data_IF_358523132633
#
_entry.id   IF_358523132633
#
_cell.length_a   1.000
_cell.length_b   1.000
_cell.length_c   1.000
_cell.angle_alpha   90.00
_cell.angle_beta   90.00
_cell.angle_gamma   90.00
#
_symmetry.space_group_name_H-M   'P 1'
#
loop_
_entity.id
_entity.type
_entity.pdbx_description
1 polymer ?
#
# COMPACT_ATOMS: atom_id res chain seq x y z
N UNK A 1 -35.14 32.85 -8.66
CA UNK A 1 -35.90 31.66 -8.29
C UNK A 1 -34.95 30.98 -8.81
N UNK A 2 -34.33 29.99 -7.78
CA UNK A 2 -33.02 29.62 -7.61
C UNK A 2 -31.97 28.80 -8.09
N UNK A 3 -31.09 29.24 -8.76
CA UNK A 3 -29.87 28.72 -9.20
C UNK A 3 -28.86 28.39 -7.44
N UNK A 4 -29.89 27.18 -7.09
CA UNK A 4 -29.24 26.68 -5.59
C UNK A 4 -29.29 25.63 -5.42
N UNK A 5 -28.91 24.04 -6.60
CA UNK A 5 -28.90 22.85 -5.97
C UNK A 5 -27.51 22.47 -7.33
N UNK A 6 -26.50 22.82 -6.66
CA UNK A 6 -25.10 22.06 -6.81
C UNK A 6 -25.39 21.21 -5.50
N UNK A 7 -25.62 20.26 -5.37
CA UNK A 7 -25.44 19.64 -4.70
C UNK A 7 -23.72 19.31 -4.86
N UNK A 8 -22.49 19.72 -3.44
CA UNK A 8 -21.51 19.89 -3.03
C UNK A 8 -21.55 17.91 -3.26
N UNK A 9 -21.02 17.66 -4.87
CA UNK A 9 -20.88 15.70 -4.48
C UNK A 9 -19.34 15.63 -3.63
N UNK A 10 -20.00 15.01 -2.68
CA UNK A 10 -18.92 14.89 -2.17
C UNK A 10 -18.20 13.74 -2.51
N UNK A 11 -16.73 13.89 -3.29
CA UNK A 11 -16.52 12.80 -3.59
C UNK A 11 -16.25 11.48 -2.90
N UNK A 12 -16.78 10.75 -2.79
CA UNK A 12 -16.99 9.10 -2.23
C UNK A 12 -15.87 8.82 -2.64
N UNK A 13 -14.41 8.82 -2.17
CA UNK A 13 -13.28 8.17 -2.23
C UNK A 13 -13.50 6.54 -2.16
N UNK A 14 -14.06 6.02 -3.12
CA UNK A 14 -14.55 4.52 -2.65
C UNK A 14 -13.60 3.28 -2.25
N UNK A 15 -13.74 2.52 -1.45
CA UNK A 15 -12.57 1.99 -1.03
C UNK A 15 -11.49 2.68 -0.55
N UNK A 16 -11.55 4.05 0.10
CA UNK A 16 -10.25 4.51 0.43
C UNK A 16 -11.00 5.21 2.07
N UNK A 17 -10.49 5.04 2.94
CA UNK A 17 -10.75 4.69 4.46
C UNK A 17 -9.88 5.61 4.90
N UNK A 18 -10.51 6.81 5.62
CA UNK A 18 -9.31 7.91 6.13
C UNK A 18 -9.64 7.77 7.99
N UNK A 19 -8.75 6.72 7.90
CA UNK A 19 -8.89 6.13 9.41
C UNK A 19 -8.27 7.16 10.68
N UNK A 20 -9.33 7.65 11.60
CA UNK A 20 -8.87 8.51 13.13
C UNK A 20 -8.37 10.11 12.27
N UNK A 21 -8.93 10.13 11.18
CA UNK A 21 -8.68 11.42 10.17
C UNK A 21 -7.12 12.01 9.91
N UNK A 22 -6.90 10.84 9.23
CA UNK A 22 -5.58 10.83 8.77
C UNK A 22 -5.11 12.57 8.07
N UNK A 23 -5.81 12.64 6.91
CA UNK A 23 -6.63 14.13 6.81
C UNK A 23 -7.78 14.79 7.13
N UNK A 24 -7.68 15.60 7.37
CA UNK A 24 -8.60 16.46 8.29
C UNK A 24 -10.11 16.22 6.59
N UNK A 25 -10.99 16.39 7.32
CA UNK A 25 -12.69 16.30 6.18
C UNK A 25 -12.50 17.69 5.11
N UNK A 26 -11.64 19.04 5.76
CA UNK A 26 -11.64 20.10 4.63
C UNK A 26 -10.26 19.91 3.97
N UNK A 27 -9.68 19.41 4.35
CA UNK A 27 -8.47 18.58 3.00
C UNK A 27 -8.94 18.01 2.22
N UNK A 28 -9.59 16.64 2.45
CA UNK A 28 -10.43 15.63 1.38
C UNK A 28 -11.26 16.59 0.54
N UNK A 29 -12.22 17.47 0.69
CA UNK A 29 -12.85 17.61 0.27
C UNK A 29 -12.92 19.11 -0.45
N UNK A 30 -12.27 20.21 -0.04
CA UNK A 30 -11.95 21.74 -0.66
C UNK A 30 -10.34 21.84 -0.83
N UNK A 31 -9.41 20.70 -0.26
CA UNK A 31 -8.35 21.32 -0.85
C UNK A 31 -7.55 20.30 -1.61
N UNK A 32 -8.02 19.26 -1.40
CA UNK A 32 -7.01 18.20 -2.30
C UNK A 32 -7.33 17.71 -3.31
N UNK A 33 -8.41 18.14 -3.94
CA UNK A 33 -8.53 18.37 -5.70
C UNK A 33 -7.83 19.55 -6.68
N UNK A 34 -7.31 20.50 -6.03
CA UNK A 34 -6.67 21.35 -6.20
C UNK A 34 -5.42 20.92 -6.18
N UNK A 35 -4.94 20.29 -5.43
CA UNK A 35 -3.26 20.01 -4.82
C UNK A 35 -2.77 19.18 -6.06
N UNK A 36 -3.85 18.25 -6.39
CA UNK A 36 -3.34 17.06 -6.95
C UNK A 36 -3.32 17.10 -8.66
N UNK A 37 -4.34 18.88 -8.89
CA UNK A 37 -4.90 19.15 -10.20
C UNK A 37 -3.83 19.20 -11.37
N UNK A 38 -2.28 19.83 -11.02
CA UNK A 38 -1.24 19.87 -11.66
C UNK A 38 -0.95 18.46 -12.30
N UNK A 39 -0.41 17.19 -11.02
CA UNK A 39 0.01 16.29 -11.60
C UNK A 39 -1.07 15.45 -12.65
N UNK A 40 -2.30 15.74 -12.53
CA UNK A 40 -3.52 15.11 -13.54
C UNK A 40 -3.19 15.35 -14.59
N UNK A 41 -3.18 17.32 -14.90
CA UNK A 41 -3.22 17.67 -15.94
C UNK A 41 -1.80 17.29 -16.90
N UNK A 42 -0.72 17.05 -15.71
CA UNK A 42 1.22 16.67 -16.44
C UNK A 42 0.66 15.21 -17.16
N UNK A 43 -0.16 14.47 -16.31
CA UNK A 43 -0.23 12.52 -16.69
C UNK A 43 -1.02 12.95 -18.09
N UNK A 44 -2.29 13.79 -18.23
CA UNK A 44 -2.97 14.01 -19.76
C UNK A 44 -1.88 14.53 -20.72
N UNK A 45 -1.22 15.28 -20.16
CA UNK A 45 -0.31 16.25 -21.56
C UNK A 45 0.45 14.98 -22.17
N UNK A 46 1.28 14.29 -21.08
CA UNK A 46 2.39 12.89 -21.15
C UNK A 46 1.32 12.17 -22.35
N UNK A 47 0.24 11.85 -21.75
CA UNK A 47 -0.23 10.59 -23.15
C UNK A 47 -0.90 11.28 -24.08
N UNK A 48 -1.10 12.30 -24.26
CA UNK A 48 -1.36 13.36 -25.41
C UNK A 48 0.18 13.29 -26.71
N UNK A 49 1.22 13.47 -25.87
CA UNK A 49 2.17 13.50 -26.58
C UNK A 49 2.86 12.01 -27.26
N UNK A 50 3.05 11.39 -26.13
CA UNK A 50 3.15 9.85 -26.42
C UNK A 50 2.41 8.61 -26.21
N UNK A 51 2.13 8.05 -27.49
CA UNK A 51 0.74 7.08 -27.62
C UNK A 51 0.93 5.90 -26.43
N UNK A 52 2.56 5.47 -26.66
CA UNK A 52 2.77 4.85 -25.41
C UNK A 52 3.07 4.89 -23.97
N UNK A 53 2.50 5.96 -23.60
CA UNK A 53 2.77 6.28 -22.22
C UNK A 53 1.21 6.01 -21.50
N UNK A 54 1.19 5.22 -20.60
CA UNK A 54 -0.11 5.13 -19.96
C UNK A 54 -0.15 5.51 -17.99
N UNK A 55 -1.12 6.67 -18.64
CA UNK A 55 -0.96 7.40 -17.13
C UNK A 55 -1.20 6.28 -15.80
N UNK A 56 -0.90 6.38 -14.84
CA UNK A 56 -0.66 5.82 -13.24
C UNK A 56 -2.14 5.31 -12.65
N UNK A 57 -3.49 6.20 -13.42
CA UNK A 57 -4.58 5.75 -12.92
C UNK A 57 -5.41 4.90 -14.13
N UNK A 58 -4.77 4.73 -15.29
CA UNK A 58 -5.34 3.68 -16.03
C UNK A 58 -4.36 2.50 -15.88
N UNK A 59 -3.14 2.37 -16.16
CA UNK A 59 -2.07 1.33 -15.46
C UNK A 59 -2.91 0.27 -14.12
N UNK A 60 -2.84 1.57 -13.10
CA UNK A 60 -4.26 0.70 -11.69
C UNK A 60 -5.27 0.09 -12.19
N UNK A 61 -6.56 0.92 -13.13
CA UNK A 61 -7.47 0.42 -13.08
C UNK A 61 -7.35 -0.97 -14.46
N UNK A 62 -5.95 -1.40 -15.14
CA UNK A 62 -6.09 -2.25 -16.19
C UNK A 62 -5.95 -3.57 -15.40
N UNK A 63 -5.25 -3.30 -13.84
CA UNK A 63 -4.80 -4.33 -12.62
C UNK A 63 -5.96 -5.09 -12.33
N UNK A 64 -7.21 -4.98 -12.59
CA UNK A 64 -8.79 -5.64 -12.13
C UNK A 64 -8.61 -6.96 -12.66
N UNK A 65 -8.32 -7.08 -13.38
CA UNK A 65 -8.24 -9.08 -14.24
C UNK A 65 -7.07 -9.66 -13.27
N UNK A 66 -5.94 -9.30 -13.12
CA UNK A 66 -5.08 -9.63 -12.12
C UNK A 66 -5.27 -9.71 -10.97
N UNK A 67 -6.02 -8.89 -10.32
CA UNK A 67 -6.43 -8.79 -9.05
C UNK A 67 -7.13 -9.75 -9.09
N UNK A 68 -8.42 -9.98 -9.60
CA UNK A 68 -9.43 -11.28 -9.19
C UNK A 68 -8.93 -12.58 -9.47
N UNK A 69 -8.12 -12.75 -10.78
CA UNK A 69 -7.00 -14.00 -11.21
C UNK A 69 -6.35 -14.16 -9.85
N UNK A 70 -5.63 -13.38 -8.95
CA UNK A 70 -5.22 -13.42 -7.82
C UNK A 70 -6.06 -14.55 -6.59
N UNK A 71 -6.92 -13.30 -6.62
CA UNK A 71 -8.25 -13.30 -5.33
C UNK A 71 -8.55 -15.26 -5.44
N UNK A 72 -9.09 -15.26 -6.83
CA UNK A 72 -9.03 -16.76 -7.02
C UNK A 72 -8.21 -18.45 -6.63
N UNK A 73 -6.45 -17.77 -7.23
CA UNK A 73 -5.78 -18.55 -6.90
C UNK A 73 -5.52 -18.43 -5.54
N UNK A 74 -5.82 -17.79 -4.37
CA UNK A 74 -5.53 -17.26 -2.92
C UNK A 74 -6.62 -18.42 -2.44
N UNK A 75 -7.95 -18.49 -3.17
CA UNK A 75 -9.15 -19.01 -2.34
C UNK A 75 -8.25 -20.53 -2.16
N UNK A 76 -8.13 -20.99 -3.19
CA UNK A 76 -7.95 -22.64 -3.38
C UNK A 76 -6.45 -22.83 -2.94
N UNK A 77 -5.55 -22.15 -2.99
CA UNK A 77 -4.05 -22.38 -2.81
C UNK A 77 -3.81 -22.51 -0.57
N UNK A 78 -3.32 -23.58 -0.39
CA UNK A 78 -2.90 -23.52 0.87
C UNK A 78 -1.91 -23.43 1.33
N UNK A 79 -0.82 -23.64 0.93
CA UNK A 79 0.72 -23.51 0.94
C UNK A 79 1.08 -22.31 0.87
N UNK A 80 1.96 -21.46 2.33
CA UNK A 80 1.99 -20.50 2.58
C UNK A 80 3.29 -20.01 1.73
N UNK A 81 3.95 -20.66 1.05
CA UNK A 81 5.07 -20.33 -0.19
C UNK A 81 4.05 -19.92 -0.99
N UNK A 82 3.74 -20.61 -1.73
CA UNK A 82 2.93 -20.73 -3.35
C UNK A 82 2.07 -19.29 -3.13
N UNK A 83 1.40 -19.11 -1.84
CA UNK A 83 0.46 -17.91 -1.84
C UNK A 83 1.22 -16.46 -1.30
N UNK A 84 2.55 -16.15 -1.11
CA UNK A 84 3.50 -15.40 -0.82
C UNK A 84 4.18 -15.04 -2.51
N UNK A 85 4.65 -16.40 -3.15
CA UNK A 85 5.31 -15.70 -4.82
C UNK A 85 3.78 -15.24 -5.42
N UNK A 86 2.40 -15.42 -5.07
CA UNK A 86 1.43 -15.07 -6.41
C UNK A 86 0.84 -13.81 -5.67
N UNK A 87 1.35 -13.46 -4.20
CA UNK A 87 0.66 -12.42 -3.55
C UNK A 87 2.16 -11.09 -4.13
N UNK A 88 3.36 -11.45 -4.43
CA UNK A 88 4.88 -11.03 -4.66
C UNK A 88 5.04 -10.69 -6.26
N UNK A 89 3.81 -11.45 -6.70
CA UNK A 89 4.00 -11.75 -8.48
C UNK A 89 2.65 -9.97 -8.83
N UNK A 90 1.83 -10.36 -7.88
CA UNK A 90 0.74 -9.30 -8.01
C UNK A 90 1.19 -7.77 -8.03
N UNK A 91 1.78 -7.70 -6.11
CA UNK A 91 2.44 -6.38 -5.89
C UNK A 91 4.05 -6.22 -6.39
N UNK A 92 4.63 -6.79 -7.52
CA UNK A 92 5.18 -6.01 -8.50
C UNK A 92 4.25 -5.32 -9.48
N UNK A 93 3.58 -5.93 -10.02
CA UNK A 93 2.27 -5.26 -11.26
C UNK A 93 1.84 -3.47 -10.20
N UNK A 94 1.23 -4.12 -9.18
CA UNK A 94 0.52 -2.67 -8.41
C UNK A 94 1.34 -1.20 -8.00
N UNK A 95 2.93 -2.07 -7.90
CA UNK A 95 3.94 -1.02 -7.43
C UNK A 95 4.52 -0.52 -8.59
N UNK A 96 4.71 -1.37 -9.83
CA UNK A 96 5.12 -1.00 -10.74
C UNK A 96 4.03 0.16 -11.72
N UNK A 97 2.55 0.05 -11.40
CA UNK A 97 1.33 0.89 -11.68
C UNK A 97 1.28 2.34 -10.96
N UNK A 98 2.14 2.31 -9.86
CA UNK A 98 2.21 3.43 -8.21
C UNK A 98 3.29 3.75 -9.11
N UNK A 99 4.54 3.42 -9.80
CA UNK A 99 5.58 4.03 -9.80
C UNK A 99 6.74 3.77 -8.80
N UNK A 100 6.64 3.31 -7.73
CA UNK A 100 6.92 2.99 -6.53
C UNK A 100 8.21 1.29 -7.18
N UNK A 101 9.37 1.25 -6.33
CA UNK A 101 10.03 0.01 -6.77
C UNK A 101 9.68 -1.25 -6.65
N UNK A 102 10.03 -1.80 -6.89
CA UNK A 102 9.89 -3.80 -6.58
C UNK A 102 10.91 -4.15 -6.40
N UNK A 103 11.85 -4.21 -5.12
CA UNK A 103 12.91 -5.25 -4.84
C UNK A 103 12.95 -5.60 -3.98
N UNK A 104 12.84 -6.90 -3.45
CA UNK A 104 12.45 -7.72 -2.10
C UNK A 104 13.99 -7.94 -2.39
N UNK A 105 13.97 -7.48 -0.45
CA UNK A 105 15.51 -7.78 0.02
C UNK A 105 15.08 -7.78 1.46
N UNK A 106 15.71 -8.27 2.85
CA UNK A 106 15.94 -8.35 3.85
C UNK A 106 16.68 -7.18 4.12
N UNK A 107 16.07 -6.29 4.89
CA UNK A 107 16.32 -4.75 5.22
C UNK A 107 17.10 -5.01 6.68
N UNK A 108 18.01 -4.51 7.28
CA UNK A 108 18.98 -4.65 8.18
C UNK A 108 18.29 -3.85 9.05
N UNK A 109 17.93 -4.43 10.44
CA UNK A 109 17.54 -2.82 11.42
C UNK A 109 18.70 -2.60 12.53
N UNK A 110 18.65 -1.70 12.84
CA UNK A 110 19.36 -1.79 14.27
C UNK A 110 20.02 -2.55 15.31
N UNK A 111 18.90 -3.22 15.22
CA UNK A 111 19.13 -4.25 16.74
C UNK A 111 19.72 -5.23 15.91
N UNK A 112 20.50 -5.44 14.44
CA UNK A 112 21.15 -7.13 13.74
C UNK A 112 20.38 -8.25 12.87
N UNK A 113 18.49 -8.04 13.79
CA UNK A 113 17.96 -8.22 12.92
C UNK A 113 17.72 -8.13 11.58
N UNK A 114 16.73 -8.72 10.54
CA UNK A 114 16.52 -8.19 9.35
C UNK A 114 15.13 -8.38 9.19
N UNK A 115 14.59 -7.22 8.15
CA UNK A 115 12.94 -7.50 7.46
C UNK A 115 12.90 -7.86 6.41
N UNK A 116 12.15 -8.46 5.73
CA UNK A 116 11.79 -8.48 4.54
C UNK A 116 10.76 -7.68 4.05
N UNK A 117 11.47 -6.73 3.22
CA UNK A 117 10.63 -5.51 2.54
C UNK A 117 10.68 -6.25 1.30
N UNK A 118 9.36 -5.54 0.78
CA UNK A 118 9.32 -5.48 -1.01
C UNK A 118 9.87 -4.38 -1.57
N UNK A 119 10.34 -3.52 -1.38
CA UNK A 119 11.33 -2.84 -1.82
C UNK A 119 11.89 -1.10 -0.39
N UNK A 120 12.03 -0.21 -1.17
CA UNK A 120 12.33 1.36 -0.59
C UNK A 120 12.46 2.20 -1.64
N UNK A 121 12.38 3.52 -0.86
CA UNK A 121 12.69 4.92 -1.40
C UNK A 121 13.84 5.36 -0.39
N UNK A 122 15.23 5.87 -1.16
CA UNK A 122 15.89 6.19 -0.43
C UNK A 122 17.27 5.54 -0.36
N UNK A 123 17.99 4.98 0.74
CA UNK A 123 19.28 4.04 1.08
C UNK A 123 18.46 3.45 2.47
N UNK A 124 19.42 1.98 2.63
CA UNK A 124 18.98 1.19 3.84
C UNK A 124 19.79 1.94 4.95
N UNK A 125 18.55 2.28 5.96
CA UNK A 125 19.13 3.30 6.95
C UNK A 125 19.08 4.59 6.86
N UNK A 126 18.60 5.46 5.50
CA UNK A 126 18.09 5.99 5.58
C UNK A 126 17.08 6.67 4.41
N UNK A 127 16.25 5.32 4.50
CA UNK A 127 15.01 5.34 4.17
C UNK A 127 13.98 6.05 4.02
N UNK A 128 13.45 6.82 2.97
CA UNK A 128 11.97 7.70 3.07
C UNK A 128 11.10 7.26 3.52
N UNK A 129 10.72 6.16 2.62
CA UNK A 129 9.50 4.78 2.23
C UNK A 129 10.07 3.60 2.63
N UNK A 130 9.63 2.93 3.49
CA UNK A 130 9.52 1.19 3.30
C UNK A 130 8.12 0.81 2.49
N UNK A 131 8.26 -0.46 1.88
CA UNK A 131 7.63 -1.33 1.43
C UNK A 131 7.33 -2.41 2.02
N UNK A 132 6.34 -3.10 2.73
CA UNK A 132 5.96 -4.37 3.29
C UNK A 132 4.81 -4.96 2.56
N UNK A 133 5.14 -6.14 2.66
CA UNK A 133 3.87 -7.40 2.60
C UNK A 133 3.15 -8.14 4.00
N UNK A 134 2.69 -8.06 3.95
CA UNK A 134 1.35 -8.87 5.34
C UNK A 134 0.92 -10.12 4.70
N UNK A 135 0.97 -10.90 4.75
CA UNK A 135 0.52 -12.00 4.29
C UNK A 135 -0.71 -12.91 5.56
N UNK A 136 -1.51 -13.05 4.84
CA UNK A 136 -3.06 -13.46 5.83
C UNK A 136 -3.07 -15.05 5.16
N UNK A 137 -2.23 -15.61 6.09
CA UNK A 137 -1.74 -17.24 5.70
C UNK A 137 -3.03 -18.04 6.01
N UNK A 138 -4.06 -17.70 6.53
CA UNK A 138 -5.28 -18.68 6.34
C UNK A 138 -6.44 -17.80 5.71
N UNK A 139 -6.24 -16.80 5.26
CA UNK A 139 -7.23 -15.52 3.80
C UNK A 139 -8.77 -15.14 4.80
N UNK A 140 -8.86 -15.00 5.75
CA UNK A 140 -9.83 -15.19 6.53
C UNK A 140 -10.54 -13.42 6.08
N UNK A 141 -9.34 -12.90 5.65
CA UNK A 141 -9.21 -10.81 5.61
C UNK A 141 -9.19 -10.26 6.77
N UNK A 142 -8.26 -10.86 7.41
CA UNK A 142 -7.86 -10.10 8.85
C UNK A 142 -6.82 -8.83 8.49
N UNK A 143 -7.04 -8.19 9.44
CA UNK A 143 -6.47 -6.68 9.18
C UNK A 143 -4.71 -6.77 9.08
N UNK A 144 -4.70 -6.13 7.88
CA UNK A 144 -2.63 -6.48 7.78
C UNK A 144 -2.15 -5.93 9.37
N UNK A 145 -2.26 -5.15 10.00
CA UNK A 145 -1.44 -4.99 11.16
C UNK A 145 -1.70 -5.59 12.17
N UNK A 146 -2.52 -6.67 12.51
CA UNK A 146 -2.58 -7.84 13.24
C UNK A 146 -2.28 -8.74 12.66
N UNK A 147 -1.32 -9.10 11.24
CA UNK A 147 -0.94 -10.24 10.98
C UNK A 147 0.18 -10.12 11.20
N UNK A 148 1.24 -11.36 11.99
CA UNK A 148 2.19 -11.61 12.11
C UNK A 148 3.05 -12.22 10.87
N UNK A 149 4.68 -11.41 10.42
CA UNK A 149 5.38 -12.10 9.49
C UNK A 149 5.04 -13.95 9.76
N UNK A 150 5.49 -14.46 8.23
CA UNK A 150 6.10 -15.50 8.37
C UNK A 150 7.63 -15.86 7.79
N UNK A 151 8.11 -16.62 8.29
CA UNK A 151 9.49 -17.45 7.94
C UNK A 151 9.51 -17.43 6.32
N UNK A 152 8.38 -17.77 6.04
CA UNK A 152 8.88 -17.82 4.02
C UNK A 152 8.77 -16.38 3.91
N UNK A 153 8.46 -15.61 3.89
CA UNK A 153 9.06 -14.20 3.29
C UNK A 153 10.16 -13.78 3.61
N UNK A 154 11.09 -14.31 4.36
CA UNK A 154 12.60 -13.89 4.04
C UNK A 154 13.24 -14.82 2.97
N UNK A 155 14.09 -13.92 2.43
CA UNK A 155 15.16 -14.13 0.80
C UNK A 155 16.09 -14.98 1.56
N UNK A 156 16.80 -14.56 3.08
CA UNK A 156 18.09 -15.09 3.19
C UNK A 156 18.01 -16.73 3.82
N UNK A 157 18.65 -16.99 3.69
CA UNK A 157 19.06 -18.90 4.49
C UNK A 157 18.62 -18.76 5.82
N UNK A 158 19.32 -17.53 6.71
CA UNK A 158 19.71 -17.22 8.28
C UNK A 158 17.95 -17.17 8.82
N UNK A 159 17.99 -18.39 9.57
CA UNK A 159 16.08 -18.00 10.15
C UNK A 159 15.95 -16.33 10.60
N UNK A 160 14.68 -15.96 10.50
CA UNK A 160 14.41 -14.73 11.15
C UNK A 160 15.10 -15.16 12.57
N UNK A 161 14.72 -13.88 13.58
CA UNK A 161 14.73 -13.21 14.68
C UNK A 161 13.73 -13.89 15.55
N UNK A 162 13.26 -14.72 15.97
CA UNK A 162 11.88 -15.36 16.36
C UNK A 162 10.92 -14.25 16.78
N UNK A 163 11.82 -13.45 17.59
CA UNK A 163 10.59 -12.32 18.25
C UNK A 163 10.20 -11.42 17.10
N UNK A 164 10.82 -11.42 16.07
CA UNK A 164 10.00 -11.13 14.85
C UNK A 164 8.65 -11.85 14.22
N UNK A 165 8.82 -12.84 14.36
CA UNK A 165 7.71 -13.82 14.14
C UNK A 165 6.58 -14.10 15.21
N UNK A 166 6.77 -13.56 16.16
CA UNK A 166 5.68 -13.24 17.11
C UNK A 166 5.25 -11.78 17.52
N UNK A 167 5.64 -11.20 16.68
CA UNK A 167 5.04 -9.80 16.72
C UNK A 167 4.29 -10.03 15.63
N UNK A 168 3.00 -9.13 15.88
CA UNK A 168 2.30 -8.55 14.17
C UNK A 168 3.07 -7.09 13.77
N UNK A 169 2.68 -6.85 12.86
CA UNK A 169 2.82 -6.00 12.41
C UNK A 169 2.53 -4.20 12.39
N UNK A 170 1.52 -4.08 13.18
CA UNK A 170 1.54 -2.94 14.26
C UNK A 170 2.74 -2.92 15.12
N UNK A 171 3.15 -3.78 15.67
CA UNK A 171 4.36 -3.62 17.14
C UNK A 171 5.62 -3.78 15.94
N UNK A 172 5.75 -4.27 14.95
CA UNK A 172 7.02 -4.58 14.18
C UNK A 172 7.22 -2.70 13.50
N UNK A 173 6.44 -1.83 12.99
CA UNK A 173 6.81 -0.59 12.53
C UNK A 173 7.11 0.27 13.57
N UNK A 174 6.15 0.34 14.54
CA UNK A 174 5.73 0.85 15.81
C UNK A 174 7.53 0.51 16.73
N UNK A 175 8.04 -0.33 17.08
CA UNK A 175 9.04 -0.97 17.80
C UNK A 175 10.43 -1.25 16.94
N UNK A 176 10.19 -1.61 15.55
CA UNK A 176 11.14 -2.06 15.18
C UNK A 176 11.94 -0.75 13.49
N UNK A 177 10.94 -0.56 13.48
CA UNK A 177 10.75 0.52 11.80
C UNK A 177 11.10 1.68 12.54
N UNK A 178 10.05 2.34 13.32
CA UNK A 178 9.73 4.19 13.70
C UNK A 178 10.91 4.30 14.70
N UNK A 179 11.41 3.16 15.39
CA UNK A 179 12.01 3.14 16.73
C UNK A 179 14.06 3.56 16.42
N UNK A 180 13.98 3.09 14.97
CA UNK A 180 15.31 3.27 14.74
C UNK A 180 15.92 4.56 14.79
N UNK A 181 17.55 4.88 15.21
CA UNK A 181 17.97 6.46 14.74
C UNK A 181 17.54 6.96 13.72
N UNK A 182 16.91 6.37 12.22
CA UNK A 182 16.97 7.30 11.30
C UNK A 182 15.65 6.28 10.50
N UNK A 183 14.26 6.93 11.25
CA UNK A 183 13.03 6.03 10.66
C UNK A 183 13.01 6.85 9.46
N UNK A 184 12.06 5.76 8.77
CA UNK A 184 11.49 6.41 7.54
C UNK A 184 10.18 6.97 8.03
N UNK A 185 9.95 8.12 6.94
CA UNK A 185 9.08 8.65 7.82
C UNK A 185 7.88 8.09 7.16
N UNK A 186 7.55 7.35 5.81
CA UNK A 186 6.53 6.46 5.32
C UNK A 186 6.40 5.31 5.61
N UNK A 187 5.60 4.52 5.46
CA UNK A 187 5.01 3.22 5.58
C UNK A 187 3.94 2.66 4.47
N UNK A 188 4.18 1.44 3.66
CA UNK A 188 3.32 0.65 2.91
C UNK A 188 3.47 -0.10 3.32
N UNK A 189 2.36 -0.83 3.83
CA UNK A 189 1.89 -2.32 4.33
C UNK A 189 0.71 -2.80 3.10
N UNK A 190 1.18 -3.90 2.62
CA UNK A 190 0.32 -4.47 1.44
C UNK A 190 -0.13 -5.63 1.88
N UNK A 191 -1.22 -6.21 1.50
CA UNK A 191 -1.53 -7.51 1.87
C UNK A 191 -2.63 -7.89 0.62
N UNK A 192 -3.07 -9.22 0.40
CA UNK A 192 -3.56 -9.39 -0.87
C UNK A 192 -4.65 -8.64 -0.84
N UNK A 193 -5.24 -8.22 -0.01
CA UNK A 193 -7.04 -7.42 -0.15
C UNK A 193 -6.77 -5.81 0.26
N UNK A 194 -5.89 -5.04 1.07
CA UNK A 194 -5.44 -3.93 1.48
C UNK A 194 -4.31 -3.55 1.35
N UNK A 195 -4.13 -2.17 0.75
CA UNK A 195 -2.82 -1.32 1.34
C UNK A 195 -2.80 -0.41 2.42
N UNK A 196 -2.15 -0.28 3.45
CA UNK A 196 -2.05 0.79 4.22
C UNK A 196 -0.84 1.63 4.06
N UNK A 197 -1.64 3.19 3.91
CA UNK A 197 -0.26 4.08 4.21
C UNK A 197 -0.08 5.02 5.60
N UNK A 198 0.88 4.65 6.03
CA UNK A 198 1.22 4.75 7.50
C UNK A 198 2.39 6.28 7.09
N UNK A 199 2.26 7.38 7.73
CA UNK A 199 2.76 8.74 8.15
C UNK A 199 3.36 8.42 9.66
N UNK A 200 4.73 8.32 9.98
CA UNK A 200 5.21 8.12 11.47
C UNK A 200 4.34 9.31 12.34
N UNK A 201 4.62 10.48 11.59
CA UNK A 201 4.26 11.81 12.46
C UNK A 201 2.72 11.66 12.79
N UNK A 202 2.15 10.51 12.48
CA UNK A 202 0.67 10.59 12.47
C UNK A 202 0.52 9.23 13.32
N UNK A 203 1.38 8.36 13.64
CA UNK A 203 1.12 6.97 13.61
C UNK A 203 0.77 6.64 15.17
N UNK A 204 1.16 7.78 16.15
CA UNK A 204 0.89 7.85 17.70
C UNK A 204 -0.68 8.10 17.69
N UNK A 205 -1.42 8.59 16.71
CA UNK A 205 -2.89 8.67 16.99
C UNK A 205 -3.24 7.39 16.01
N UNK A 206 -2.79 6.48 15.33
CA UNK A 206 -3.81 5.23 14.68
C UNK A 206 -3.94 5.99 13.33
N UNK A 207 -3.65 7.61 12.71
CA UNK A 207 -3.73 7.90 11.64
C UNK A 207 -3.18 7.38 10.55
N UNK A 208 -4.21 6.62 9.80
CA UNK A 208 -3.33 5.83 8.49
C UNK A 208 -4.63 6.26 7.09
N UNK A 209 -4.23 5.96 6.44
CA UNK A 209 -4.83 6.00 4.52
C UNK A 209 -5.11 4.47 4.90
N UNK A 210 -6.15 3.80 4.31
CA UNK A 210 -6.64 2.30 4.01
C UNK A 210 -7.51 2.09 2.85
N UNK A 211 -6.56 1.76 1.34
CA UNK A 211 -6.92 1.14 -0.05
C UNK A 211 -7.68 -0.13 0.34
N UNK A 212 -8.84 -0.14 -0.05
CA UNK A 212 -9.56 -1.99 -0.12
C UNK A 212 -9.26 -2.02 -1.71
N UNK A 213 -8.48 -3.21 -2.19
CA UNK A 213 -8.28 -3.12 -3.49
C UNK A 213 -9.77 -4.07 -4.57
N UNK A 214 -10.51 -4.49 -3.53
CA UNK A 214 -11.63 -5.35 -3.95
C UNK A 214 -13.03 -4.09 -4.14
N UNK A 215 -12.96 -3.01 -3.27
CA UNK A 215 -13.58 -1.93 -3.83
C UNK A 215 -13.19 -0.90 -5.04
N UNK A 216 -12.00 -0.83 -4.88
CA UNK A 216 -11.20 -0.07 -6.01
C UNK A 216 -11.45 -0.80 -7.16
N UNK A 217 -10.18 -1.83 -7.20
CA UNK A 217 -10.31 -2.64 -8.48
C UNK A 217 -11.80 -3.01 -8.95
N UNK A 218 -12.56 -3.41 -7.96
CA UNK A 218 -14.02 -3.97 -8.71
C UNK A 218 -14.84 -2.85 -8.96
N UNK A 219 -14.85 -1.76 -8.50
CA UNK A 219 -15.74 -0.35 -9.10
C UNK A 219 -15.36 0.18 -10.32
N UNK A 220 -13.91 0.01 -9.98
CA UNK A 220 -13.24 1.22 -10.98
C UNK A 220 -13.68 2.59 -11.30
N UNK A 221 -14.15 2.92 -10.48
CA UNK A 221 -14.52 4.66 -9.98
C UNK A 221 -13.40 5.48 -10.43
N UNK A 222 -13.75 6.49 -11.73
CA UNK A 222 -12.67 6.89 -11.97
C UNK A 222 -12.28 8.29 -11.41
N UNK A 223 -13.32 8.46 -9.78
CA UNK A 223 -12.53 9.64 -8.88
C UNK A 223 -12.36 8.85 -8.32
N UNK A 224 -11.87 7.77 -7.91
CA UNK A 224 -11.30 7.26 -7.10
C UNK A 224 -9.46 6.65 -7.20
N UNK A 225 -9.96 6.19 -8.99
CA UNK A 225 -8.44 5.95 -9.26
C UNK A 225 -7.09 7.10 -9.76
N UNK A 226 -8.03 7.94 -9.93
CA UNK A 226 -7.24 9.11 -10.10
C UNK A 226 -6.40 10.14 -8.66
#
# INVERSE_FOLDING_TARGET
MPLDMLATAQTSLIGISNDNEFYSHHYLSEVFRGDIKGLLDDWQRSADDDADFIAPPLRLRNLHRDYFALREKLGRERSVRARIELQRDFFRRLLSALDYPCQPMDMKLEEGDELPVLGLIGQPGLAQLVLLGALDPDGEGNDPLTLNPVREQWHGETPPEPALLEMNWENIISRRIFAQSQPPRWVLLLSDRQLLLIDRYKWAQNRLLRFDWEEILGRRDDATLK
#
